data_IF_011828535248
#
_entry.id   IF_011828535248
#
_cell.length_a   1.000
_cell.length_b   1.000
_cell.length_c   1.000
_cell.angle_alpha   90.00
_cell.angle_beta   90.00
_cell.angle_gamma   90.00
#
_symmetry.space_group_name_H-M   'P 1'
#
loop_
_entity.id
_entity.type
_entity.pdbx_description
1 polymer ?
#
# COMPACT_ATOMS: atom_id res chain seq x y z
N UNK A 1 12.52 11.49 5.41
CA UNK A 1 12.78 11.64 4.03
C UNK A 1 13.79 10.61 3.84
N UNK A 2 14.06 10.00 2.31
CA UNK A 2 15.17 9.17 1.81
C UNK A 2 14.62 7.75 1.66
N UNK A 3 13.44 7.34 1.71
CA UNK A 3 13.49 5.84 2.04
C UNK A 3 13.04 5.31 0.45
N UNK A 4 12.89 6.24 -0.18
CA UNK A 4 12.35 5.49 -1.64
C UNK A 4 13.11 4.66 -2.42
N UNK A 5 14.21 4.52 -2.01
CA UNK A 5 15.16 3.04 -2.40
C UNK A 5 14.72 2.02 -1.51
N UNK A 6 14.47 2.13 -0.26
CA UNK A 6 14.17 1.01 0.31
C UNK A 6 12.35 0.35 0.35
N UNK A 7 12.00 1.25 -0.33
CA UNK A 7 10.34 1.44 -0.98
C UNK A 7 10.59 0.35 -2.19
N UNK A 8 11.61 1.04 -2.87
CA UNK A 8 11.75 0.06 -4.19
C UNK A 8 12.54 -0.93 -4.21
N UNK A 9 13.57 -1.46 -3.36
CA UNK A 9 14.11 -2.47 -2.81
C UNK A 9 13.18 -3.40 -2.36
N UNK A 10 12.19 -3.20 -1.82
CA UNK A 10 11.37 -4.18 -1.70
C UNK A 10 10.18 -4.51 -2.30
N UNK A 11 10.00 -4.03 -3.39
CA UNK A 11 9.43 -4.16 -4.63
C UNK A 11 9.94 -5.02 -5.29
N UNK A 12 11.50 -4.97 -5.69
CA UNK A 12 12.24 -5.58 -6.34
C UNK A 12 12.58 -7.43 -5.78
N UNK A 13 12.46 -7.52 -4.35
CA UNK A 13 12.57 -8.62 -3.55
C UNK A 13 10.99 -9.46 -3.19
N UNK A 14 10.18 -9.05 -3.49
CA UNK A 14 8.54 -9.36 -3.39
C UNK A 14 8.56 -9.51 -4.79
N UNK A 15 9.07 -9.30 -6.21
CA UNK A 15 8.48 -9.12 -7.45
C UNK A 15 7.22 -8.43 -7.88
N UNK A 16 7.11 -7.28 -6.74
CA UNK A 16 5.86 -6.33 -7.60
C UNK A 16 6.21 -4.87 -7.74
N UNK A 17 5.79 -4.43 -8.98
CA UNK A 17 6.20 -3.26 -9.29
C UNK A 17 6.11 -2.49 -8.55
N UNK A 18 7.61 -1.21 -7.65
CA UNK A 18 7.64 -0.10 -6.82
C UNK A 18 5.92 0.80 -6.64
N UNK A 19 5.68 1.04 -7.90
CA UNK A 19 4.57 2.10 -8.82
C UNK A 19 3.73 1.87 -7.75
N UNK A 20 2.91 0.47 -7.65
CA UNK A 20 1.76 0.36 -7.34
C UNK A 20 2.12 0.72 -5.71
N UNK A 21 3.09 0.73 -4.82
CA UNK A 21 3.31 0.75 -3.38
C UNK A 21 3.33 1.43 -3.37
N UNK A 22 3.71 2.85 -4.33
CA UNK A 22 3.60 4.09 -3.94
C UNK A 22 2.75 4.89 -4.65
N UNK A 23 1.42 4.34 -4.96
CA UNK A 23 0.36 4.66 -5.28
C UNK A 23 -0.63 4.88 -4.31
N UNK A 24 -0.57 3.23 -3.86
CA UNK A 24 -1.28 2.54 -2.06
C UNK A 24 -1.04 4.04 -1.36
N UNK A 25 0.79 4.13 -1.18
CA UNK A 25 1.32 5.08 0.14
C UNK A 25 0.36 6.62 -0.54
N UNK A 26 -0.01 7.31 -1.11
CA UNK A 26 -0.40 8.51 -2.28
C UNK A 26 -2.05 8.15 -1.65
N UNK A 27 -2.17 7.41 -1.84
CA UNK A 27 -3.56 7.52 -2.01
C UNK A 27 -4.38 7.44 -0.16
N UNK A 28 -3.51 6.42 0.43
CA UNK A 28 -3.98 6.25 1.81
C UNK A 28 -3.44 7.33 2.93
N UNK A 29 -2.57 8.21 2.25
CA UNK A 29 -1.82 9.09 3.48
C UNK A 29 -1.42 10.21 3.13
N UNK A 30 -1.21 10.37 1.36
CA UNK A 30 -0.53 11.24 0.65
C UNK A 30 0.85 11.30 1.58
N UNK A 31 1.24 9.81 1.10
CA UNK A 31 2.95 9.67 1.31
C UNK A 31 3.21 9.50 2.75
N UNK A 32 2.37 9.64 3.72
CA UNK A 32 2.92 9.12 5.39
C UNK A 32 2.49 10.05 5.78
N UNK A 33 2.10 11.72 5.44
CA UNK A 33 2.05 12.72 6.17
C UNK A 33 0.52 12.87 6.63
N UNK A 34 -0.10 12.04 6.70
CA UNK A 34 -1.96 12.23 7.16
C UNK A 34 -2.27 11.26 7.87
N UNK A 35 -3.30 11.16 8.44
CA UNK A 35 -4.15 10.16 9.15
C UNK A 35 -3.26 9.45 9.92
N UNK A 36 -3.38 7.91 9.99
CA UNK A 36 -2.63 6.90 11.10
C UNK A 36 -1.37 6.53 10.84
N UNK A 37 -1.34 6.71 9.15
CA UNK A 37 0.00 6.49 8.72
C UNK A 37 1.38 7.53 9.69
N UNK A 38 1.06 8.36 9.79
CA UNK A 38 1.93 9.59 10.57
C UNK A 38 2.50 8.63 12.11
N UNK A 39 1.40 7.64 13.22
CA UNK A 39 1.89 7.11 13.88
C UNK A 39 2.22 5.58 13.62
N UNK A 40 1.90 5.05 12.40
CA UNK A 40 1.88 3.88 12.55
C UNK A 40 3.30 3.31 11.71
N UNK A 41 3.76 4.41 10.80
CA UNK A 41 4.21 4.02 9.65
C UNK A 41 3.77 3.05 8.84
N UNK A 42 2.59 2.90 8.34
CA UNK A 42 1.94 2.13 7.92
C UNK A 42 1.74 2.92 6.16
N UNK A 43 2.00 2.20 5.31
CA UNK A 43 1.95 2.93 4.29
C UNK A 43 0.46 2.25 3.54
N UNK A 44 0.14 1.11 4.13
CA UNK A 44 -1.51 0.96 3.52
C UNK A 44 -2.19 0.67 4.46
N UNK A 45 -2.09 1.16 5.63
CA UNK A 45 -3.16 1.30 6.99
C UNK A 45 -3.58 0.18 7.40
N UNK A 46 -2.72 -1.44 6.98
CA UNK A 46 -2.98 -2.94 7.37
C UNK A 46 -3.78 -3.02 8.76
N UNK A 47 -4.65 -3.75 9.18
CA UNK A 47 -5.37 -3.93 10.02
C UNK A 47 -4.60 -4.73 10.60
N UNK A 48 -4.71 -4.59 12.21
CA UNK A 48 -3.94 -5.38 13.01
C UNK A 48 -5.20 -6.71 13.18
N UNK A 49 -4.18 -7.92 13.23
CA UNK A 49 -4.64 -8.98 14.19
C UNK A 49 -3.92 -9.95 15.62
N UNK A 50 -4.54 -10.69 16.04
CA UNK A 50 -4.42 -10.93 17.08
C UNK A 50 -2.14 -11.23 17.29
N UNK A 51 -1.73 -10.60 18.28
CA UNK A 51 -0.50 -10.38 18.09
C UNK A 51 0.25 -9.50 18.00
N UNK A 52 -0.21 -8.71 16.48
CA UNK A 52 0.39 -7.59 16.15
C UNK A 52 0.39 -6.46 17.53
N UNK A 53 1.57 -5.30 17.23
CA UNK A 53 1.77 -4.12 17.52
C UNK A 53 0.42 -3.18 17.04
N UNK A 54 -0.29 -2.51 17.60
CA UNK A 54 -1.36 -1.66 16.86
C UNK A 54 -1.27 -0.31 17.26
N UNK A 55 -2.17 0.68 16.78
CA UNK A 55 -2.87 1.73 17.13
C UNK A 55 -4.12 1.87 16.37
N UNK A 56 -5.04 2.28 16.96
CA UNK A 56 -6.32 2.38 16.47
C UNK A 56 -6.80 1.11 15.39
N UNK A 57 -6.40 -0.01 15.83
CA UNK A 57 -6.48 -0.96 14.77
C UNK A 57 -6.12 -1.44 13.65
N UNK A 58 -5.17 -0.22 13.55
CA UNK A 58 -3.82 -0.55 12.50
C UNK A 58 -2.58 -1.25 13.41
N UNK A 59 -1.72 -2.60 12.02
CA UNK A 59 -0.83 -2.43 12.64
C UNK A 59 0.39 -1.44 12.86
N UNK A 60 0.81 -1.12 13.71
CA UNK A 60 2.22 -0.06 14.59
C UNK A 60 3.70 -0.94 14.12
N UNK A 61 4.34 -0.11 13.20
CA UNK A 61 5.76 -0.53 12.99
C UNK A 61 6.62 0.60 13.58
N UNK A 62 7.77 0.15 14.21
CA UNK A 62 9.12 0.87 14.53
C UNK A 62 9.74 1.64 13.69
N UNK A 63 9.24 1.36 12.12
CA UNK A 63 9.90 2.17 11.02
C UNK A 63 8.98 1.91 9.97
N UNK A 64 9.16 2.86 8.75
CA UNK A 64 8.36 3.08 7.28
C UNK A 64 8.67 1.97 6.70
N UNK A 65 10.25 1.38 6.54
CA UNK A 65 10.99 0.09 5.92
C UNK A 65 10.03 -1.31 6.31
N UNK A 66 9.80 -1.22 8.06
CA UNK A 66 9.01 -2.79 8.45
C UNK A 66 7.84 -2.48 8.28
N UNK A 67 6.66 -1.17 7.75
CA UNK A 67 5.31 -1.07 7.35
C UNK A 67 5.67 -1.18 5.43
N UNK A 68 6.76 -1.24 4.80
CA UNK A 68 6.84 -1.50 3.20
C UNK A 68 7.22 -2.63 3.17
N UNK A 69 8.07 -3.08 4.08
CA UNK A 69 8.05 -4.94 4.04
C UNK A 69 6.93 -5.87 4.03
N UNK A 70 6.35 -5.55 5.31
CA UNK A 70 4.97 -6.19 5.62
C UNK A 70 4.03 -5.69 4.06
N UNK A 71 3.32 -4.65 3.80
CA UNK A 71 2.88 -4.61 2.80
C UNK A 71 2.89 -5.53 1.51
N UNK A 72 4.07 -5.06 1.55
CA UNK A 72 4.97 -6.18 -0.34
C UNK A 72 4.79 -7.69 0.11
N UNK A 73 4.91 -8.07 1.49
CA UNK A 73 4.45 -9.21 2.06
C UNK A 73 3.29 -9.29 1.53
N UNK A 74 2.20 -8.77 2.52
CA UNK A 74 0.96 -8.93 2.60
C UNK A 74 0.10 -8.94 0.59
N UNK A 75 0.39 -8.50 0.09
CA UNK A 75 0.40 -8.01 -1.15
C UNK A 75 1.00 -9.66 -2.23
N UNK A 76 1.60 -9.89 -1.78
CA UNK A 76 2.87 -10.92 -2.28
C UNK A 76 2.24 -12.32 -2.05
N UNK A 77 2.14 -12.22 -1.14
CA UNK A 77 2.06 -13.67 -0.37
C UNK A 77 0.76 -14.08 0.07
N UNK A 78 -0.34 -13.18 0.21
CA UNK A 78 -1.65 -13.32 0.51
C UNK A 78 -2.88 -13.06 -0.66
N UNK A 79 -2.38 -11.90 -1.18
CA UNK A 79 -3.24 -11.44 -2.27
C UNK A 79 -2.75 -12.29 -3.76
N UNK A 80 -1.78 -12.15 -4.15
CA UNK A 80 -0.81 -12.91 -5.57
C UNK A 80 -0.86 -14.47 -5.13
N UNK A 81 -0.18 -15.14 -4.50
CA UNK A 81 -0.11 -16.11 -4.21
C UNK A 81 -1.07 -17.06 -3.67
N UNK A 82 -1.73 -16.87 -2.50
CA UNK A 82 -2.64 -17.70 -2.24
C UNK A 82 -4.10 -17.22 -2.67
N UNK A 83 -4.49 -16.10 -3.03
CA UNK A 83 -6.00 -15.61 -3.58
C UNK A 83 -5.96 -15.37 -4.80
N UNK A 84 -4.69 -15.54 -5.63
CA UNK A 84 -4.85 -15.41 -7.64
C UNK A 84 -5.24 -13.86 -7.59
N UNK A 85 -5.39 -12.99 -6.57
CA UNK A 85 -5.34 -11.60 -7.23
C UNK A 85 -4.19 -10.69 -7.47
N UNK A 86 -4.01 -10.59 -8.99
CA UNK A 86 -2.67 -10.12 -9.13
C UNK A 86 -3.38 -8.35 -9.99
N UNK A 87 -4.08 -8.04 -9.94
CA UNK A 87 -4.44 -6.41 -10.40
C UNK A 87 -5.16 -5.77 -9.81
N UNK A 88 -5.34 -4.56 -9.44
CA UNK A 88 -6.19 -3.53 -9.00
C UNK A 88 -7.55 -3.97 -8.35
N UNK A 89 -8.01 -3.97 -9.74
CA UNK A 89 -9.35 -4.23 -9.56
C UNK A 89 -9.81 -5.75 -8.81
N UNK A 90 -8.94 -6.63 -8.78
CA UNK A 90 -8.74 -7.69 -8.01
C UNK A 90 -9.01 -7.41 -6.58
N UNK A 91 -7.91 -6.83 -6.19
CA UNK A 91 -6.93 -6.55 -4.45
C UNK A 91 -7.74 -5.49 -4.49
N UNK A 92 -8.43 -4.40 -4.80
CA UNK A 92 -8.84 -3.14 -4.41
C UNK A 92 -10.40 -3.12 -3.42
N UNK A 93 -11.15 -4.51 -3.75
CA UNK A 93 -12.66 -4.58 -3.47
C UNK A 93 -12.16 -5.57 -2.20
N UNK A 94 -11.46 -6.36 -2.23
CA UNK A 94 -10.94 -6.92 -0.52
C UNK A 94 -10.48 -6.47 0.47
N UNK A 95 -9.00 -5.51 -0.32
CA UNK A 95 -8.85 -4.66 0.66
C UNK A 95 -8.91 -3.41 1.44
N UNK A 96 -9.62 -2.50 0.51
CA UNK A 96 -10.70 -1.59 1.10
C UNK A 96 -12.13 -1.58 0.64
N UNK A 97 -12.81 -2.80 0.81
CA UNK A 97 -14.47 -3.16 0.55
C UNK A 97 -15.16 -1.92 0.74
N UNK A 98 -16.35 -1.67 0.02
CA UNK A 98 -16.97 -0.65 0.32
C UNK A 98 -18.18 -0.67 1.48
N UNK A 99 -18.34 -1.81 2.11
CA UNK A 99 -18.71 -2.29 3.60
C UNK A 99 -18.21 -1.56 4.74
N UNK A 100 -16.92 -1.07 4.17
CA UNK A 100 -16.36 -0.40 5.42
C UNK A 100 -16.37 1.25 5.39
N UNK A 101 -17.16 1.51 4.22
CA UNK A 101 -17.36 3.20 3.80
C UNK A 101 -16.18 3.70 2.72
N UNK A 102 -15.35 2.72 1.70
CA UNK A 102 -14.81 2.90 0.93
C UNK A 102 -15.12 2.90 -0.34
N UNK A 103 -14.58 4.04 -1.50
CA UNK A 103 -15.37 4.12 -2.73
C UNK A 103 -14.05 3.42 -3.52
N UNK A 104 -14.77 2.11 -3.58
CA UNK A 104 -13.63 1.03 -4.75
C UNK A 104 -13.26 1.72 -5.61
N UNK A 105 -14.63 1.96 -6.52
CA UNK A 105 -13.52 2.92 -7.77
C UNK A 105 -13.15 3.80 -8.32
N UNK A 106 -13.38 4.88 -7.31
CA UNK A 106 -12.59 5.79 -7.35
C UNK A 106 -11.15 5.59 -6.48
N UNK A 107 -10.71 4.84 -5.83
CA UNK A 107 -9.69 4.16 -5.44
C UNK A 107 -8.78 3.49 -6.71
N UNK A 108 -9.79 2.73 -7.25
CA UNK A 108 -8.87 1.93 -8.68
C UNK A 108 -8.19 3.07 -9.44
N UNK A 109 -9.22 4.05 -9.73
CA UNK A 109 -8.62 5.47 -10.46
C UNK A 109 -7.41 5.83 -10.15
N UNK A 110 -7.72 5.99 -8.96
CA UNK A 110 -6.66 7.08 -8.16
C UNK A 110 -5.12 6.36 -8.50
N UNK A 111 -5.72 4.86 -8.23
CA UNK A 111 -3.85 4.01 -8.44
C UNK A 111 -3.74 3.98 -9.98
N UNK A 112 -4.13 3.42 -10.69
CA UNK A 112 -4.24 3.42 -12.14
C UNK A 112 -3.50 4.63 -12.60
N UNK A 113 -4.31 5.55 -12.34
CA UNK A 113 -3.84 6.94 -12.97
C UNK A 113 -2.51 7.19 -12.48
N UNK A 114 -2.14 7.24 -11.07
CA UNK A 114 -0.79 7.30 -10.64
C UNK A 114 0.04 6.62 -11.33
N UNK A 115 -0.15 5.02 -11.24
CA UNK A 115 0.83 4.03 -12.18
C UNK A 115 0.86 4.79 -13.56
N UNK A 116 0.19 4.95 -13.96
CA UNK A 116 0.15 5.31 -16.14
C UNK A 116 0.69 6.16 -16.04
N UNK A 117 0.69 7.86 -15.53
CA UNK A 117 1.43 8.64 -15.27
C UNK A 117 3.24 8.34 -15.12
N UNK A 118 3.59 7.49 -13.57
CA UNK A 118 4.67 7.36 -13.85
C UNK A 118 5.57 6.21 -14.34
N UNK A 119 5.02 5.23 -15.07
CA UNK A 119 5.34 4.30 -16.24
C UNK A 119 5.54 4.85 -17.61
N UNK A 120 4.71 6.23 -17.59
CA UNK A 120 5.20 6.72 -19.30
C UNK A 120 5.88 7.46 -18.89
N UNK A 121 6.80 8.19 -17.54
CA UNK A 121 7.58 8.95 -17.61
C UNK A 121 7.15 10.58 -17.29
N UNK A 122 6.04 10.72 -17.26
CA UNK A 122 5.48 12.40 -16.70
C UNK A 122 5.63 12.14 -15.47
N UNK A 123 6.43 12.81 -15.03
CA UNK A 123 6.25 13.32 -13.75
C UNK A 123 5.56 14.61 -13.53
N UNK A 124 4.72 14.79 -12.93
CA UNK A 124 3.95 15.84 -12.48
C UNK A 124 4.00 16.45 -11.28
N UNK A 125 4.72 17.75 -12.22
CA UNK A 125 5.69 19.20 -10.82
C UNK A 125 4.81 19.43 -9.69
#
# INVERSE_FOLDING_TARGET
AGKGQALYDQGVKYGIDPAYALAFFMHESTFGTRGVATVTHSLGNIRATHGYAQYDGYRLYRTWEQGFEDWYKLIAKQYVDQWGLSTVDQIIPVYAPSADHNDEAAYIQSVEHAIDTWHSGSVAL
#
